data_IF_565132267236
#
_entry.id   IF_565132267236
#
_cell.length_a   1.000
_cell.length_b   1.000
_cell.length_c   1.000
_cell.angle_alpha   90.00
_cell.angle_beta   90.00
_cell.angle_gamma   90.00
#
_symmetry.space_group_name_H-M   'P 1'
#
loop_
_entity.id
_entity.type
_entity.pdbx_description
1 polymer ?
#
# COMPACT_ATOMS: atom_id res chain seq x y z
N UNK A 1 11.83 18.53 5.74
CA UNK A 1 11.37 16.77 5.44
C UNK A 1 10.50 16.50 4.22
N UNK A 2 11.43 16.28 3.03
CA UNK A 2 10.43 16.10 1.94
C UNK A 2 9.61 15.23 2.05
N UNK A 3 8.19 15.45 1.56
CA UNK A 3 6.65 14.45 1.44
C UNK A 3 7.17 13.35 1.09
N UNK A 4 7.97 13.07 0.44
CA UNK A 4 8.50 11.61 -0.39
C UNK A 4 9.07 10.51 0.81
N UNK A 5 9.98 11.28 1.95
CA UNK A 5 10.31 10.71 3.24
C UNK A 5 9.40 10.46 4.03
N UNK A 6 8.21 10.74 4.25
CA UNK A 6 7.46 11.10 5.38
C UNK A 6 6.46 9.80 4.75
N UNK A 7 5.99 9.72 3.31
CA UNK A 7 5.35 8.45 2.76
C UNK A 7 6.31 6.99 2.84
N UNK A 8 7.46 7.35 2.80
CA UNK A 8 8.04 6.29 2.68
C UNK A 8 8.04 5.29 4.19
N UNK A 9 7.98 6.31 5.01
CA UNK A 9 8.04 6.05 6.34
C UNK A 9 6.07 5.37 7.08
N UNK A 10 5.14 5.70 5.62
CA UNK A 10 3.97 5.82 6.21
C UNK A 10 3.74 4.18 5.78
N UNK A 11 4.57 3.70 4.52
CA UNK A 11 4.44 3.01 3.54
C UNK A 11 5.17 1.49 4.47
N UNK A 12 5.72 1.73 5.16
CA UNK A 12 7.16 0.93 6.28
C UNK A 12 6.10 0.16 7.12
N UNK A 13 5.48 1.77 8.15
CA UNK A 13 4.69 1.07 8.88
C UNK A 13 3.29 0.30 8.44
N UNK A 14 2.54 0.84 7.23
CA UNK A 14 1.45 -0.31 6.80
C UNK A 14 2.22 -0.95 6.82
N UNK A 15 2.92 -1.42 5.99
CA UNK A 15 4.03 -2.93 5.10
C UNK A 15 4.07 -3.63 6.64
N UNK A 16 4.65 -3.31 7.79
CA UNK A 16 4.74 -3.85 9.28
C UNK A 16 3.71 -4.39 9.70
N UNK A 17 2.58 -3.91 9.87
CA UNK A 17 1.32 -4.15 10.29
C UNK A 17 0.72 -5.05 9.58
N UNK A 18 0.29 -5.14 7.95
CA UNK A 18 -0.04 -5.92 7.46
C UNK A 18 0.92 -7.21 7.05
N UNK A 19 2.09 -7.18 7.58
CA UNK A 19 2.56 -8.55 7.15
C UNK A 19 2.57 -9.42 8.93
N UNK A 20 2.64 -8.56 9.95
CA UNK A 20 2.37 -9.03 11.40
C UNK A 20 0.62 -9.52 11.20
N UNK A 21 -0.25 -9.49 10.59
CA UNK A 21 -1.70 -9.71 10.14
C UNK A 21 -1.85 -10.99 9.19
N UNK A 22 -0.93 -10.79 8.25
CA UNK A 22 -0.60 -12.28 7.61
C UNK A 22 -0.34 -12.88 8.44
N UNK A 23 0.99 -13.13 9.11
CA UNK A 23 1.39 -13.88 9.58
C UNK A 23 0.57 -14.36 10.75
N UNK A 24 0.29 -13.65 11.75
CA UNK A 24 -0.68 -13.89 13.06
C UNK A 24 -2.57 -14.58 12.28
N UNK A 25 -2.80 -15.15 11.25
CA UNK A 25 -3.65 -15.72 10.91
C UNK A 25 -4.70 -14.82 10.83
N UNK A 26 -4.53 -13.89 11.37
CA UNK A 26 -6.01 -12.55 11.43
C UNK A 26 -5.61 -12.39 10.12
N UNK A 27 -6.22 -12.61 8.99
CA UNK A 27 -6.72 -12.32 7.84
C UNK A 27 -8.12 -11.51 7.80
N UNK A 28 -7.95 -10.23 8.54
CA UNK A 28 -8.37 -9.23 8.39
C UNK A 28 -8.19 -8.58 7.00
N UNK A 29 -9.71 -8.87 6.35
CA UNK A 29 -10.00 -8.49 4.99
C UNK A 29 -9.10 -7.27 5.15
N UNK A 30 -7.95 -6.84 4.88
CA UNK A 30 -7.31 -5.62 4.87
C UNK A 30 -7.04 -6.18 2.85
N UNK A 31 -6.99 -4.97 1.82
CA UNK A 31 -6.86 -5.16 0.17
C UNK A 31 -5.50 -6.03 0.08
N UNK A 32 -4.69 -5.56 0.66
CA UNK A 32 -3.46 -6.50 0.99
C UNK A 32 -3.29 -8.20 0.93
N UNK A 33 -4.26 -8.30 2.21
CA UNK A 33 -4.72 -9.83 2.23
C UNK A 33 -5.26 -10.89 1.14
N UNK A 34 -6.52 -9.75 0.66
CA UNK A 34 -7.14 -10.09 -0.79
C UNK A 34 -6.43 -10.38 -1.96
N UNK A 35 -5.10 -9.52 -2.02
CA UNK A 35 -4.67 -9.48 -3.23
C UNK A 35 -3.43 -10.84 -3.41
N UNK A 36 -3.00 -11.02 -1.86
CA UNK A 36 -1.29 -11.97 -1.97
C UNK A 36 -2.68 -13.48 -2.23
N UNK A 37 -3.56 -13.44 -1.69
CA UNK A 37 -4.74 -15.07 -1.53
C UNK A 37 -5.48 -15.12 -3.00
N UNK A 38 -5.36 -13.93 -3.62
CA UNK A 38 -6.11 -14.31 -5.09
C UNK A 38 -5.47 -13.95 -6.31
N UNK A 39 -4.66 -12.98 -6.82
CA UNK A 39 -3.27 -12.90 -7.94
C UNK A 39 -4.45 -12.09 -8.92
N UNK A 40 -5.31 -11.15 -8.48
CA UNK A 40 -5.68 -10.48 -9.16
C UNK A 40 -6.84 -10.21 -9.78
N UNK A 41 -7.83 -10.41 -8.89
CA UNK A 41 -9.59 -10.51 -8.64
C UNK A 41 -9.82 -9.10 -8.08
N UNK A 42 -10.79 -8.39 -9.10
CA UNK A 42 -11.49 -7.25 -8.67
C UNK A 42 -11.64 -7.19 -7.28
N UNK A 43 -11.48 -6.10 -6.12
CA UNK A 43 -11.43 -5.82 -5.43
C UNK A 43 -12.93 -4.96 -5.17
N UNK A 44 -13.86 -5.56 -4.38
CA UNK A 44 -15.21 -4.90 -3.63
C UNK A 44 -14.93 -4.12 -2.41
N UNK A 45 -15.46 -3.37 -2.18
CA UNK A 45 -14.87 -2.53 -0.67
C UNK A 45 -14.98 -2.83 0.11
N UNK A 46 -14.32 -3.46 1.33
CA UNK A 46 -15.10 -3.59 2.57
C UNK A 46 -13.84 -3.13 3.46
N UNK A 47 -14.70 -2.49 4.30
CA UNK A 47 -14.14 -1.84 5.78
C UNK A 47 -13.59 -2.63 6.44
N UNK A 48 -12.55 -2.66 6.83
CA UNK A 48 -11.87 -3.01 8.22
C UNK A 48 -10.18 -3.36 8.51
N UNK A 49 -9.89 -2.70 8.91
CA UNK A 49 -8.69 -3.61 9.81
C UNK A 49 -8.27 -2.78 11.29
N UNK A 50 -8.60 -3.43 12.42
CA UNK A 50 -7.84 -3.42 13.74
C UNK A 50 -6.46 -2.67 13.49
N UNK A 51 -6.06 -1.17 13.79
CA UNK A 51 -4.39 -1.05 13.94
C UNK A 51 -4.78 -0.24 15.28
N UNK A 52 -3.43 -0.17 15.50
CA UNK A 52 -3.27 0.81 17.27
C UNK A 52 -2.91 2.39 16.80
N UNK A 53 -3.15 2.72 18.30
CA UNK A 53 -4.29 3.92 18.16
C UNK A 53 -3.25 5.21 17.66
N UNK A 54 -2.25 5.37 17.72
CA UNK A 54 -1.37 6.83 17.87
C UNK A 54 -1.04 7.37 16.07
N UNK A 55 -0.77 6.15 14.94
CA UNK A 55 -0.70 6.55 13.55
C UNK A 55 -1.66 5.88 13.15
N UNK A 56 -2.77 5.20 13.66
CA UNK A 56 -4.29 4.54 12.74
C UNK A 56 -4.68 5.69 11.76
N UNK A 57 -4.59 6.97 12.00
CA UNK A 57 -5.18 7.99 10.99
C UNK A 57 -4.73 7.80 9.60
N UNK A 58 -3.03 7.55 10.14
CA UNK A 58 -2.46 7.96 8.15
C UNK A 58 -2.23 6.39 7.84
N UNK A 59 -2.44 5.63 8.63
CA UNK A 59 -1.56 4.18 7.88
C UNK A 59 -2.97 3.83 7.30
N UNK A 60 -4.33 4.43 7.75
CA UNK A 60 -5.71 3.68 7.07
C UNK A 60 -5.76 4.64 6.23
N UNK A 61 -5.12 5.70 5.57
CA UNK A 61 -4.80 6.63 4.39
C UNK A 61 -4.17 5.81 3.49
N UNK A 62 -2.55 5.53 3.75
CA UNK A 62 -1.95 4.65 3.00
C UNK A 62 -2.56 3.32 2.29
N UNK A 63 -3.52 2.64 3.33
CA UNK A 63 -4.21 1.72 2.86
C UNK A 63 -5.43 1.87 1.76
N UNK A 64 -6.45 2.61 2.03
CA UNK A 64 -7.40 3.86 1.14
C UNK A 64 -6.85 3.62 -0.43
N UNK A 65 -5.69 4.56 -0.18
CA UNK A 65 -4.68 4.79 -1.48
C UNK A 65 -4.31 3.64 -2.17
N UNK A 66 -3.96 2.77 -1.58
CA UNK A 66 -3.62 1.34 -2.12
C UNK A 66 -5.08 0.59 -2.29
N UNK A 67 -5.36 0.50 -1.67
CA UNK A 67 -6.92 0.04 -2.24
C UNK A 67 -7.86 0.34 -3.16
N UNK A 68 -7.40 2.27 -3.41
CA UNK A 68 -7.66 2.78 -4.36
C UNK A 68 -7.60 2.69 -5.57
N UNK A 69 -6.10 2.72 -5.99
CA UNK A 69 -5.28 2.05 -7.18
C UNK A 69 -5.35 0.59 -7.88
N UNK A 70 -5.85 -0.18 -6.91
CA UNK A 70 -6.23 -1.75 -7.23
C UNK A 70 -7.21 -1.87 -8.04
N UNK A 71 -8.60 -0.30 -7.62
CA UNK A 71 -9.93 -0.32 -8.21
C UNK A 71 -10.05 0.42 -9.46
N UNK A 72 -9.10 1.18 -9.35
CA UNK A 72 -8.95 1.69 -10.66
C UNK A 72 -7.63 1.69 -11.76
N UNK A 73 -7.09 0.62 -11.88
CA UNK A 73 -6.20 0.22 -12.89
C UNK A 73 -4.84 0.22 -12.86
N UNK A 74 -4.51 0.79 -11.36
CA UNK A 74 -3.08 0.96 -11.09
C UNK A 74 -2.57 -0.02 -10.05
N UNK A 75 -3.07 -1.44 -10.48
CA UNK A 75 -2.99 -3.05 -10.01
C UNK A 75 -1.29 -2.96 -9.94
N UNK A 76 -0.43 -2.80 -10.95
CA UNK A 76 1.40 -3.02 -11.16
C UNK A 76 1.80 -2.03 -9.86
N UNK A 77 1.51 -1.08 -9.67
CA UNK A 77 2.07 -0.32 -8.36
C UNK A 77 1.56 -0.60 -7.33
N UNK A 78 0.01 -1.15 -7.39
CA UNK A 78 -0.24 -1.37 -5.90
C UNK A 78 0.46 -3.15 -5.43
N UNK A 79 0.94 -3.51 -6.71
CA UNK A 79 1.22 -4.64 -6.31
C UNK A 79 2.94 -4.79 -5.93
N UNK A 80 3.63 -3.32 -6.19
CA UNK A 80 5.16 -3.24 -6.37
C UNK A 80 5.38 -2.55 -4.93
N UNK A 81 4.57 -1.40 -4.64
CA UNK A 81 4.60 -1.25 -2.95
C UNK A 81 3.96 -2.55 -2.46
N UNK A 82 3.29 -3.52 -2.34
CA UNK A 82 3.06 -4.65 -1.72
C UNK A 82 4.02 -5.84 -1.84
N UNK A 83 4.85 -5.96 -2.48
CA UNK A 83 5.95 -6.78 -2.59
C UNK A 83 7.26 -6.03 -1.78
N UNK A 84 7.55 -4.52 -2.43
CA UNK A 84 7.91 -3.92 -1.65
C UNK A 84 8.40 -4.04 0.25
N UNK A 85 6.96 -3.53 0.76
CA UNK A 85 6.72 -2.96 1.80
C UNK A 85 6.13 -3.99 3.02
N UNK A 86 5.04 -4.87 2.38
CA UNK A 86 4.41 -6.02 3.18
C UNK A 86 5.03 -7.54 3.15
N UNK A 87 5.88 -7.93 2.00
CA UNK A 87 6.90 -9.37 1.93
C UNK A 87 7.88 -8.91 2.06
N UNK A 88 8.39 -7.74 1.92
CA UNK A 88 9.84 -7.04 1.57
C UNK A 88 10.66 -8.17 0.81
N UNK A 89 10.05 -8.59 0.10
CA UNK A 89 10.75 -9.13 -1.07
C UNK A 89 12.15 -8.58 -1.88
N UNK A 90 12.88 -9.57 -2.21
CA UNK A 90 14.08 -8.59 -2.89
C UNK A 90 13.02 -8.11 -3.69
N UNK A 91 14.43 -7.05 -4.56
CA UNK A 91 13.75 -6.53 -5.77
C UNK A 91 13.61 -7.51 -7.09
N UNK A 92 14.56 -8.36 -7.52
CA UNK A 92 14.70 -9.46 -8.18
C UNK A 92 13.35 -10.30 -8.55
N UNK A 93 12.92 -10.72 -7.23
CA UNK A 93 11.96 -11.39 -7.06
C UNK A 93 10.49 -10.50 -7.54
N UNK A 94 10.29 -9.47 -7.02
CA UNK A 94 9.48 -8.68 -7.23
C UNK A 94 9.19 -7.83 -8.48
N UNK A 95 10.46 -8.15 -9.26
CA UNK A 95 10.24 -8.05 -10.89
C UNK A 95 9.24 -9.11 -11.59
N UNK A 96 10.06 -10.25 -11.17
CA UNK A 96 9.14 -11.53 -12.09
C UNK A 96 7.49 -11.19 -11.25
N UNK A 97 7.38 -10.99 -9.93
CA UNK A 97 5.85 -11.40 -9.25
C UNK A 97 4.91 -9.92 -9.93
N UNK A 98 5.63 -8.95 -10.22
CA UNK A 98 4.79 -7.83 -10.68
C UNK A 98 4.70 -7.64 -12.28
N UNK A 99 5.47 -8.56 -13.11
CA UNK A 99 5.65 -9.03 -14.45
C UNK A 99 6.36 -7.89 -15.25
N UNK A 100 6.94 -6.94 -14.97
CA UNK A 100 7.78 -5.99 -15.16
C UNK A 100 9.29 -6.75 -15.92
N UNK A 101 9.79 -5.79 -16.77
CA UNK A 101 10.52 -6.47 -17.61
C UNK A 101 12.18 -6.40 -17.13
N UNK A 102 12.26 -5.26 -16.38
CA UNK A 102 13.32 -5.20 -15.51
C UNK A 102 13.53 -4.80 -14.29
N UNK A 103 14.27 -4.57 -13.76
CA UNK A 103 14.67 -3.62 -12.43
C UNK A 103 13.70 -2.22 -12.56
N UNK A 104 14.18 -1.53 -13.46
CA UNK A 104 13.70 -0.31 -13.77
C UNK A 104 12.98 -0.18 -14.01
N UNK A 105 12.23 -0.78 -14.73
CA UNK A 105 10.64 -1.22 -14.74
C UNK A 105 9.81 -0.99 -13.27
N UNK A 106 10.38 -2.02 -12.53
CA UNK A 106 9.70 -2.22 -11.35
C UNK A 106 10.27 -0.81 -10.44
N UNK A 107 11.45 0.02 -10.03
CA UNK A 107 11.44 0.96 -9.12
C UNK A 107 10.63 2.23 -10.28
N UNK A 108 9.86 2.02 -11.63
CA UNK A 108 9.18 3.22 -11.80
C UNK A 108 7.81 3.24 -11.15
N UNK A 109 7.26 1.79 -11.27
CA UNK A 109 6.08 1.37 -10.90
C UNK A 109 5.71 1.87 -9.21
N UNK A 110 7.28 1.11 -8.62
CA UNK A 110 7.64 1.41 -7.32
C UNK A 110 7.34 3.16 -6.72
N UNK A 111 7.89 3.75 -7.59
CA UNK A 111 8.23 5.49 -7.24
C UNK A 111 6.69 5.84 -7.77
N UNK A 112 6.16 5.59 -9.07
CA UNK A 112 4.71 6.15 -9.24
C UNK A 112 3.88 5.56 -8.19
N UNK A 113 3.77 4.52 -7.38
CA UNK A 113 2.97 3.71 -6.35
C UNK A 113 3.14 4.81 -4.90
N UNK A 114 4.27 4.89 -4.75
CA UNK A 114 4.96 6.06 -3.53
C UNK A 114 4.72 7.40 -3.97
N UNK A 115 4.91 7.80 -4.68
CA UNK A 115 3.54 9.28 -5.36
C UNK A 115 2.92 9.51 -4.83
N UNK A 116 1.59 8.55 -5.34
CA UNK A 116 0.03 8.55 -5.39
C UNK A 116 -0.31 8.44 -3.92
N UNK A 117 0.90 7.75 -3.28
CA UNK A 117 0.42 7.60 -1.55
C UNK A 117 0.56 8.69 -0.98
N UNK A 118 1.44 9.21 -1.32
CA UNK A 118 2.02 10.69 -0.30
C UNK A 118 1.19 11.62 -1.25
N UNK A 119 0.83 11.89 -2.48
CA UNK A 119 -0.38 12.86 -3.00
C UNK A 119 -1.68 12.28 -2.44
N UNK A 120 -2.12 11.13 -1.98
CA UNK A 120 -3.29 10.79 -1.15
C UNK A 120 -3.22 11.14 -0.01
N UNK A 121 -2.11 10.48 0.60
CA UNK A 121 -2.40 11.42 2.34
C UNK A 121 -2.39 12.92 2.57
N UNK A 122 -1.75 13.76 1.97
CA UNK A 122 -1.56 15.04 1.48
C UNK A 122 -2.76 15.41 1.55
N UNK A 123 -3.53 15.01 0.32
CA UNK A 123 -4.85 15.71 0.44
C UNK A 123 -5.99 14.86 1.43
N UNK A 124 -5.83 13.96 1.65
CA UNK A 124 -6.40 13.63 3.22
C UNK A 124 -6.41 14.12 4.27
N UNK A 125 -5.31 14.35 4.70
CA UNK A 125 -4.93 15.79 5.86
C UNK A 125 -5.42 16.79 5.80
N UNK A 126 -4.94 17.25 4.27
CA UNK A 126 -5.72 18.89 3.88
C UNK A 126 -7.71 18.62 4.13
N UNK A 127 -7.94 17.82 3.71
CA UNK A 127 -9.67 17.57 3.81
C UNK A 127 -9.38 17.55 5.49
N UNK A 128 -9.45 17.19 6.40
CA UNK A 128 -9.60 16.90 7.73
C UNK A 128 -9.23 18.22 8.65
N UNK A 129 -8.05 18.98 7.92
CA UNK A 129 -8.05 20.68 7.99
C UNK A 129 -8.92 21.79 7.67
N UNK A 130 -9.94 21.32 7.10
CA UNK A 130 -11.38 22.32 6.56
C UNK A 130 -12.68 21.87 6.94
N UNK A 131 -12.51 20.62 7.75
CA UNK A 131 -13.72 20.55 8.18
C UNK A 131 -14.10 20.38 9.82
N UNK A 132 -12.48 21.79 10.14
CA UNK A 132 -12.98 22.27 11.52
C UNK A 132 -13.32 23.71 11.14
#
# INVERSE_FOLDING_TARGET
MKISEQAKLLLERWGGSSRRSLQGGHASLSATGRILMNGGARIDGGRGSLMDHTLEPMVELVEQAVSHMLRHGAEDEARALINRYVLQEPIARSVKGVGVADERGFRLLLNRGEFFVAAWVAAGVQRKKRGC
#
